data_IF_155866126413
#
_entry.id   IF_155866126413
#
_cell.length_a   1.000
_cell.length_b   1.000
_cell.length_c   1.000
_cell.angle_alpha   90.00
_cell.angle_beta   90.00
_cell.angle_gamma   90.00
#
_symmetry.space_group_name_H-M   'P 1'
#
loop_
_entity.id
_entity.type
_entity.pdbx_description
1 polymer ?
#
# COMPACT_ATOMS: atom_id res chain seq x y z
N UNK A 1 -5.34 -21.17 -15.04
CA UNK A 1 -3.81 -20.97 -14.70
C UNK A 1 -2.86 -20.59 -15.57
N UNK A 2 -2.87 -20.80 -16.87
CA UNK A 2 -1.76 -21.06 -17.64
C UNK A 2 -1.92 -19.79 -18.72
N UNK A 3 -2.47 -18.60 -18.44
CA UNK A 3 -3.15 -17.50 -19.06
C UNK A 3 -2.19 -16.21 -18.32
N UNK A 4 -2.12 -16.23 -17.10
CA UNK A 4 -1.48 -15.42 -16.63
C UNK A 4 0.44 -15.39 -16.42
N UNK A 5 0.57 -16.44 -15.86
CA UNK A 5 2.11 -16.69 -16.76
C UNK A 5 2.90 -16.18 -17.49
N UNK A 6 1.80 -16.41 -18.67
CA UNK A 6 2.20 -15.61 -20.46
C UNK A 6 2.97 -14.22 -20.08
N UNK A 7 1.92 -13.19 -19.39
CA UNK A 7 2.24 -11.98 -19.81
C UNK A 7 3.80 -11.10 -19.53
N UNK A 8 4.17 -11.84 -17.86
CA UNK A 8 5.39 -11.05 -17.44
C UNK A 8 6.02 -12.33 -17.97
N UNK A 9 6.06 -13.49 -18.48
CA UNK A 9 7.33 -14.50 -19.26
C UNK A 9 7.36 -13.74 -20.48
N UNK A 10 6.48 -12.90 -21.51
CA UNK A 10 6.45 -11.96 -22.60
C UNK A 10 7.63 -11.14 -22.58
N UNK A 11 7.20 -10.23 -21.11
CA UNK A 11 8.25 -9.25 -20.59
C UNK A 11 9.98 -9.62 -20.36
N UNK A 12 9.98 -10.82 -20.18
CA UNK A 12 11.34 -11.26 -19.70
C UNK A 12 12.07 -12.37 -19.54
N UNK A 13 12.48 -12.59 -20.45
CA UNK A 13 13.47 -13.84 -20.60
C UNK A 13 13.54 -15.35 -19.66
N UNK A 14 12.96 -14.96 -18.53
CA UNK A 14 12.40 -16.33 -17.80
C UNK A 14 11.04 -16.57 -16.81
N UNK A 15 10.74 -18.04 -16.63
CA UNK A 15 9.95 -18.01 -16.25
C UNK A 15 9.47 -17.01 -15.00
N UNK A 16 8.07 -17.01 -14.81
CA UNK A 16 7.53 -16.76 -13.34
C UNK A 16 8.18 -17.00 -12.02
N UNK A 17 8.46 -18.50 -12.44
CA UNK A 17 9.09 -19.16 -10.99
C UNK A 17 11.14 -18.59 -10.98
N UNK A 18 11.25 -18.77 -12.14
CA UNK A 18 12.33 -18.38 -12.13
C UNK A 18 12.88 -16.88 -11.90
N UNK A 19 12.20 -15.63 -12.27
CA UNK A 19 11.93 -14.74 -11.46
C UNK A 19 12.28 -14.37 -9.25
N UNK A 20 10.76 -15.25 -9.42
CA UNK A 20 10.55 -15.61 -8.05
C UNK A 20 11.92 -16.09 -7.53
N UNK A 21 12.57 -16.91 -7.60
CA UNK A 21 14.01 -17.77 -7.51
C UNK A 21 15.04 -16.80 -7.37
N UNK A 22 14.75 -15.66 -8.54
CA UNK A 22 15.56 -14.46 -8.97
C UNK A 22 15.70 -13.19 -7.24
N UNK A 23 14.32 -13.10 -7.40
CA UNK A 23 14.05 -12.25 -6.40
C UNK A 23 14.43 -12.57 -5.06
N UNK A 24 14.03 -13.89 -4.43
CA UNK A 24 14.56 -14.45 -3.42
C UNK A 24 16.26 -14.38 -2.92
N UNK A 25 16.75 -14.75 -4.11
CA UNK A 25 18.47 -14.41 -3.66
C UNK A 25 18.84 -13.02 -3.41
N UNK A 26 18.37 -11.74 -4.73
CA UNK A 26 18.96 -10.75 -4.07
C UNK A 26 18.32 -10.30 -2.96
N UNK A 27 17.02 -10.61 -2.34
CA UNK A 27 16.46 -10.49 -0.78
C UNK A 27 17.64 -11.01 -0.01
N UNK A 28 17.98 -12.54 -0.31
CA UNK A 28 18.57 -12.96 0.46
C UNK A 28 20.15 -12.51 0.74
N UNK A 29 20.51 -11.81 -0.56
CA UNK A 29 21.65 -11.48 -0.31
C UNK A 29 22.18 -9.88 -0.08
N UNK A 30 20.58 -8.70 0.21
CA UNK A 30 20.96 -7.50 0.28
C UNK A 30 21.11 -7.24 2.03
N UNK A 31 20.75 -8.76 2.40
CA UNK A 31 20.99 -8.91 4.06
C UNK A 31 22.58 -8.58 4.35
N UNK A 32 23.14 -9.54 3.78
CA UNK A 32 25.02 -9.19 3.59
C UNK A 32 25.75 -8.70 3.15
N UNK A 33 25.36 -8.20 2.03
CA UNK A 33 25.76 -7.53 0.66
C UNK A 33 24.86 -5.88 -0.17
N UNK A 34 24.59 -5.76 0.14
CA UNK A 34 23.32 -4.65 0.28
C UNK A 34 24.17 -3.80 -1.12
N UNK A 35 25.56 -3.41 -0.71
CA UNK A 35 26.40 -2.98 -1.65
C UNK A 35 26.01 -3.78 -3.34
N UNK A 36 26.22 -4.40 -3.30
CA UNK A 36 26.39 -5.33 -4.49
C UNK A 36 25.09 -5.54 -5.20
N UNK A 37 24.12 -5.97 -4.08
CA UNK A 37 22.36 -5.96 -4.91
C UNK A 37 22.22 -4.65 -4.95
N UNK A 38 22.64 -3.22 -4.54
CA UNK A 38 22.15 -1.94 -5.07
C UNK A 38 22.78 -1.69 -6.62
N UNK A 39 23.87 -2.57 -6.99
CA UNK A 39 24.01 -2.40 -8.76
C UNK A 39 22.76 -3.24 -9.89
N UNK A 40 21.93 -3.98 -9.20
CA UNK A 40 20.99 -4.67 -9.43
C UNK A 40 19.71 -3.81 -9.61
N UNK A 41 19.16 -2.15 -8.96
CA UNK A 41 18.19 -1.24 -8.51
C UNK A 41 17.97 -1.08 -10.36
N UNK A 42 18.22 -1.14 -11.28
CA UNK A 42 17.36 -0.78 -12.54
C UNK A 42 17.03 -2.25 -12.57
N UNK A 43 17.37 -3.24 -12.49
CA UNK A 43 16.71 -4.61 -12.59
C UNK A 43 15.36 -5.08 -11.63
N UNK A 44 16.04 -4.46 -10.73
CA UNK A 44 14.61 -4.92 -9.53
C UNK A 44 13.45 -3.44 -9.70
N UNK A 45 13.85 -2.51 -10.02
CA UNK A 45 12.47 -1.71 -10.46
C UNK A 45 12.16 -2.10 -11.78
N UNK A 46 12.99 -2.64 -12.40
CA UNK A 46 11.75 -3.32 -13.74
C UNK A 46 11.12 -4.81 -13.51
N UNK A 47 11.52 -5.32 -12.69
CA UNK A 47 10.68 -6.46 -12.05
C UNK A 47 9.39 -5.92 -11.13
N UNK A 48 9.57 -4.44 -10.17
CA UNK A 48 7.98 -3.77 -9.33
C UNK A 48 7.32 -3.51 -11.08
N UNK A 49 7.45 -2.70 -12.07
CA UNK A 49 7.10 -2.34 -12.81
C UNK A 49 6.24 -3.59 -13.77
N UNK A 50 6.74 -4.91 -13.83
CA UNK A 50 6.38 -5.92 -14.32
C UNK A 50 5.51 -6.66 -13.76
N UNK A 51 5.39 -6.50 -12.40
CA UNK A 51 4.41 -7.73 -11.56
C UNK A 51 3.39 -7.04 -11.76
N UNK A 52 2.59 -8.32 -12.12
CA UNK A 52 1.26 -7.94 -12.38
C UNK A 52 0.47 -7.74 -10.58
N UNK A 53 -0.83 -8.95 -10.38
CA UNK A 53 -1.57 -9.27 -9.54
C UNK A 53 -2.32 -10.38 -9.23
N UNK A 54 -1.60 -11.55 -10.05
CA UNK A 54 -1.58 -12.74 -9.66
C UNK A 54 -0.68 -13.33 -8.09
N UNK A 55 -1.07 -14.34 -7.62
CA UNK A 55 0.06 -14.35 -6.26
C UNK A 55 1.40 -14.61 -6.13
N UNK A 56 1.90 -15.11 -7.62
CA UNK A 56 3.58 -15.54 -8.11
C UNK A 56 3.79 -14.32 -8.49
N UNK A 57 3.07 -13.27 -8.84
CA UNK A 57 3.94 -11.83 -9.16
C UNK A 57 3.84 -11.11 -8.21
N UNK A 58 2.71 -11.56 -7.12
CA UNK A 58 2.93 -10.66 -5.69
C UNK A 58 3.74 -10.91 -4.97
N UNK A 59 4.49 -12.41 -4.77
CA UNK A 59 5.58 -12.49 -4.52
C UNK A 59 6.68 -12.42 -4.82
N UNK A 60 6.97 -12.51 -6.34
CA UNK A 60 8.32 -11.60 -6.77
C UNK A 60 8.03 -9.89 -6.52
N UNK A 61 7.01 -9.22 -6.11
CA UNK A 61 6.75 -8.03 -6.09
C UNK A 61 7.77 -7.60 -4.39
N UNK A 62 6.58 -8.35 -3.54
CA UNK A 62 7.38 -8.46 -2.24
C UNK A 62 8.97 -8.84 -2.03
N UNK A 63 9.73 -9.81 -2.74
CA UNK A 63 10.76 -9.93 -2.27
C UNK A 63 11.97 -8.47 -3.08
N UNK A 64 11.31 -8.28 -4.06
CA UNK A 64 12.15 -7.21 -4.44
C UNK A 64 11.64 -6.31 -3.93
N UNK A 65 10.18 -5.37 -3.09
CA UNK A 65 9.99 -4.54 -2.09
C UNK A 65 10.94 -4.39 -1.03
N UNK A 66 11.00 -6.00 -0.28
CA UNK A 66 12.07 -6.22 0.76
C UNK A 66 13.55 -5.82 0.61
N UNK A 67 13.79 -6.30 -0.57
CA UNK A 67 15.27 -6.24 -1.42
C UNK A 67 15.60 -4.64 -1.21
N UNK A 68 14.88 -3.71 -2.14
CA UNK A 68 14.82 -2.47 -1.70
C UNK A 68 14.94 -1.32 -0.58
N UNK A 69 13.88 -2.08 0.17
CA UNK A 69 13.63 -1.87 1.33
C UNK A 69 15.02 -1.66 2.46
N UNK A 70 15.77 -3.01 2.13
CA UNK A 70 17.04 -2.96 3.08
C UNK A 70 18.17 -2.99 2.73
N UNK A 71 18.60 -2.35 1.26
CA UNK A 71 19.46 -1.11 0.79
C UNK A 71 18.96 -0.12 1.26
N UNK A 72 17.89 0.64 1.54
CA UNK A 72 17.35 2.07 1.74
C UNK A 72 17.63 1.95 3.42
N UNK A 73 17.58 0.93 4.34
CA UNK A 73 17.63 0.97 5.85
C UNK A 73 19.44 1.10 5.87
N UNK A 74 20.16 0.09 5.05
CA UNK A 74 21.31 0.13 5.27
C UNK A 74 22.61 1.11 4.38
N UNK A 75 21.76 1.41 3.24
CA UNK A 75 22.91 2.08 2.61
C UNK A 75 22.15 2.89 1.54
N UNK A 76 21.39 4.03 2.45
CA UNK A 76 20.57 5.12 1.26
C UNK A 76 20.97 5.62 0.30
N UNK A 77 21.81 5.68 0.32
CA UNK A 77 23.29 6.49 -0.47
C UNK A 77 23.44 5.99 -1.80
N UNK A 78 22.87 4.88 -1.81
CA UNK A 78 23.26 3.70 -2.87
C UNK A 78 21.85 3.25 -3.57
N UNK A 79 20.94 4.16 -3.41
CA UNK A 79 19.88 4.27 -3.79
C UNK A 79 19.58 6.01 -5.18
N UNK A 80 20.45 6.91 -4.63
CA UNK A 80 20.49 8.23 -5.36
C UNK A 80 20.12 8.33 -6.61
N UNK A 81 20.64 7.46 -7.50
CA UNK A 81 19.97 7.38 -8.87
C UNK A 81 19.10 6.95 -9.41
N UNK A 82 18.44 6.02 -8.49
CA UNK A 82 17.25 5.46 -9.10
C UNK A 82 16.65 6.18 -8.39
N UNK A 83 16.25 6.24 -7.03
CA UNK A 83 15.49 7.33 -6.20
C UNK A 83 14.10 6.94 -6.71
N UNK A 84 13.99 8.35 -7.55
CA UNK A 84 12.68 9.19 -8.00
C UNK A 84 12.26 8.12 -8.91
N UNK A 85 12.37 6.86 -9.38
CA UNK A 85 12.12 6.12 -10.74
C UNK A 85 11.91 4.91 -8.97
N UNK A 86 12.57 4.90 -8.56
CA UNK A 86 11.94 3.64 -7.56
C UNK A 86 10.51 4.27 -6.85
N UNK A 87 10.32 5.61 -6.39
CA UNK A 87 9.61 5.87 -6.10
C UNK A 87 8.31 6.02 -6.99
N UNK A 88 8.21 5.61 -7.99
CA UNK A 88 7.42 5.88 -9.33
C UNK A 88 6.74 4.82 -9.02
N UNK A 89 7.99 3.82 -8.81
CA UNK A 89 7.62 2.39 -9.28
C UNK A 89 6.04 1.91 -8.40
N UNK A 90 6.75 1.91 -7.13
CA UNK A 90 6.16 2.07 -6.34
C UNK A 90 4.66 2.29 -5.73
N UNK A 91 4.73 3.79 -6.55
CA UNK A 91 3.62 4.83 -6.24
C UNK A 91 2.80 4.77 -7.77
N UNK A 92 2.64 3.92 -8.36
CA UNK A 92 2.26 3.81 -10.04
C UNK A 92 0.90 4.09 -10.08
N UNK A 93 0.01 4.23 -8.91
CA UNK A 93 -1.79 4.29 -9.40
C UNK A 93 -1.89 5.83 -8.37
N UNK A 94 -3.22 6.11 -8.55
CA UNK A 94 -3.55 6.86 -8.25
C UNK A 94 -3.85 6.64 -6.36
N UNK A 95 -4.38 5.27 -6.18
CA UNK A 95 -4.88 5.21 -5.01
C UNK A 95 -3.57 4.73 -4.38
N UNK A 96 -2.45 4.50 -4.77
CA UNK A 96 -1.04 4.34 -4.10
C UNK A 96 -0.77 5.68 -3.55
N UNK A 97 -0.60 6.83 -4.49
CA UNK A 97 -0.38 8.03 -4.37
C UNK A 97 -1.52 8.97 -3.20
N UNK A 98 -2.27 8.39 -3.24
CA UNK A 98 -2.73 9.54 -2.20
C UNK A 98 -2.99 8.74 -1.12
N UNK A 99 -2.98 7.30 -0.80
CA UNK A 99 -2.69 7.33 0.26
C UNK A 99 -1.08 7.24 0.53
N UNK A 100 -0.04 6.86 0.16
CA UNK A 100 1.22 7.47 0.16
C UNK A 100 1.08 9.05 0.90
N UNK A 101 0.53 9.72 0.05
CA UNK A 101 0.88 11.53 0.20
C UNK A 101 -0.05 11.09 1.51
N UNK A 102 -0.55 10.75 2.09
CA UNK A 102 -1.36 11.14 3.58
C UNK A 102 -0.44 10.00 4.76
N UNK A 103 -0.37 9.11 4.38
CA UNK A 103 0.89 8.72 5.03
C UNK A 103 2.26 9.29 5.58
N UNK A 104 2.66 10.20 4.59
CA UNK A 104 4.08 10.88 4.40
C UNK A 104 3.58 11.87 5.69
N UNK A 105 2.15 12.34 5.26
CA UNK A 105 1.92 13.96 5.85
C UNK A 105 1.68 13.51 7.62
N UNK A 106 1.54 12.27 7.62
CA UNK A 106 1.22 11.72 9.23
C UNK A 106 2.42 10.99 9.63
N UNK A 107 3.26 10.47 9.51
CA UNK A 107 4.64 10.23 9.26
C UNK A 107 5.44 11.47 9.51
N UNK A 108 5.19 12.65 8.95
CA UNK A 108 5.82 14.25 9.07
C UNK A 108 5.63 14.81 10.75
N UNK A 109 4.29 14.69 10.56
CA UNK A 109 3.96 15.20 12.29
C UNK A 109 4.41 14.03 13.27
N UNK A 110 3.83 12.86 12.95
CA UNK A 110 4.80 12.02 13.88
C UNK A 110 6.42 12.18 14.24
N UNK A 111 7.10 12.11 13.53
CA UNK A 111 8.64 12.58 13.51
C UNK A 111 9.14 13.45 14.16
N UNK A 112 8.18 14.96 13.85
CA UNK A 112 7.77 16.38 14.24
C UNK A 112 7.97 16.45 15.82
N UNK A 113 7.41 15.28 16.06
CA UNK A 113 6.47 14.48 17.43
C UNK A 113 7.41 13.70 18.29
N UNK A 114 8.63 13.80 17.61
CA UNK A 114 9.93 12.88 18.57
C UNK A 114 9.60 11.13 18.07
N UNK A 115 8.85 10.85 17.71
CA UNK A 115 8.96 9.28 17.38
C UNK A 115 9.97 9.24 15.56
N UNK A 116 10.19 7.96 16.13
CA UNK A 116 11.60 7.64 15.08
C UNK A 116 11.40 7.33 14.28
N UNK A 117 12.53 7.82 13.39
CA UNK A 117 12.39 6.78 11.51
C UNK A 117 12.36 5.17 11.57
N UNK A 118 12.82 4.98 12.84
CA UNK A 118 12.75 3.24 12.70
C UNK A 118 11.30 2.82 13.74
N UNK A 119 10.88 3.68 14.43
CA UNK A 119 9.70 3.54 14.98
C UNK A 119 8.62 3.66 13.87
N UNK A 120 8.57 4.80 13.47
CA UNK A 120 7.65 5.13 12.12
C UNK A 120 7.75 3.64 11.07
N UNK A 121 9.21 3.50 10.14
CA UNK A 121 9.00 2.36 9.82
C UNK A 121 8.35 0.72 9.82
N UNK A 122 9.14 0.25 11.31
CA UNK A 122 8.71 -0.97 12.09
C UNK A 122 7.20 -0.54 12.25
N UNK A 123 6.23 0.42 12.85
CA UNK A 123 5.42 0.77 12.57
C UNK A 123 4.42 0.39 11.35
N UNK A 124 4.79 0.64 10.48
CA UNK A 124 4.38 0.72 9.02
C UNK A 124 4.28 -0.55 7.81
N UNK A 125 5.55 -1.21 9.00
CA UNK A 125 6.14 -3.17 8.38
C UNK A 125 4.37 -3.94 9.45
N UNK A 126 3.93 -3.49 10.96
CA UNK A 126 3.00 -4.19 11.46
C UNK A 126 1.55 -3.72 11.17
N UNK A 127 1.53 -2.23 10.13
CA UNK A 127 0.29 -2.40 9.72
C UNK A 127 -0.08 -3.33 8.26
N UNK A 128 1.39 -3.26 7.92
CA UNK A 128 1.11 -4.22 6.32
C UNK A 128 0.79 -5.62 6.86
N UNK A 129 1.19 -6.25 7.99
CA UNK A 129 0.87 -7.51 8.03
C UNK A 129 -0.45 -7.60 8.61
N UNK A 130 -0.80 -6.80 9.23
CA UNK A 130 -2.94 -6.37 9.46
C UNK A 130 -3.12 -6.02 8.12
N UNK A 131 -2.95 -5.38 7.60
CA UNK A 131 -4.06 -5.56 6.25
C UNK A 131 -3.92 -6.73 5.45
N UNK A 132 -2.82 -7.52 5.94
CA UNK A 132 -2.96 -9.08 4.72
C UNK A 132 -4.01 -10.02 5.84
N UNK A 133 -3.72 -10.07 6.95
CA UNK A 133 -4.67 -10.27 7.60
C UNK A 133 -6.39 -10.21 7.22
N UNK A 134 -6.66 -9.04 7.52
CA UNK A 134 -7.86 -8.19 7.59
C UNK A 134 -8.38 -8.07 6.09
N UNK A 135 -7.57 -8.42 4.94
CA UNK A 135 -8.41 -8.10 3.66
C UNK A 135 -8.30 -9.97 3.01
N UNK A 136 -7.61 -10.52 3.72
CA UNK A 136 -7.99 -12.21 3.83
C UNK A 136 -9.54 -12.57 4.25
N UNK A 137 -9.78 -12.12 5.78
CA UNK A 137 -11.24 -11.96 6.26
C UNK A 137 -12.03 -11.45 5.27
N UNK A 138 -11.94 -10.13 4.79
CA UNK A 138 -13.28 -9.80 4.41
C UNK A 138 -13.54 -10.27 3.12
N UNK A 139 -12.28 -10.62 2.56
CA UNK A 139 -12.64 -12.00 1.08
C UNK A 139 -13.48 -12.60 1.83
N UNK A 140 -13.17 -13.52 2.70
CA UNK A 140 -13.82 -14.91 3.12
C UNK A 140 -15.21 -14.55 3.73
N UNK A 141 -15.58 -13.23 4.03
CA UNK A 141 -16.68 -13.11 4.41
C UNK A 141 -17.67 -12.58 3.79
N UNK A 142 -17.17 -12.44 1.93
CA UNK A 142 -17.82 -11.83 1.47
C UNK A 142 -17.78 -13.28 0.37
N UNK A 143 -17.22 -14.34 0.13
CA UNK A 143 -17.43 -15.38 -0.44
C UNK A 143 -17.23 -15.47 -2.02
N UNK A 144 -16.66 -13.90 -2.62
CA UNK A 144 -16.74 -13.91 -3.76
C UNK A 144 -15.13 -14.06 -4.13
N UNK A 145 -14.89 -15.35 -4.62
CA UNK A 145 -13.79 -15.66 -5.41
C UNK A 145 -12.85 -15.18 -5.02
N UNK A 146 -12.27 -14.54 -4.04
CA UNK A 146 -10.98 -14.23 -3.63
C UNK A 146 -11.62 -12.34 -4.00
N UNK A 147 -12.70 -11.86 -4.19
CA UNK A 147 -13.13 -10.46 -4.26
C UNK A 147 -13.50 -9.84 -3.04
N UNK A 148 -13.03 -8.73 -3.41
CA UNK A 148 -13.54 -7.51 -2.11
C UNK A 148 -14.21 -6.63 -2.60
N UNK A 149 -15.05 -5.91 -2.04
CA UNK A 149 -16.12 -4.44 -1.82
C UNK A 149 -15.10 -3.29 -2.51
N UNK A 150 -15.48 -2.22 -3.53
CA UNK A 150 -15.01 -1.72 -4.06
C UNK A 150 -15.39 -0.15 -3.83
N UNK A 151 -15.07 0.88 -4.29
CA UNK A 151 -15.78 2.27 -3.85
C UNK A 151 -15.79 2.78 -2.62
N UNK A 152 -14.49 2.27 -1.64
CA UNK A 152 -14.69 2.99 -0.59
C UNK A 152 -15.14 1.75 0.72
N UNK A 153 -16.08 1.02 0.47
CA UNK A 153 -16.00 -0.34 1.40
C UNK A 153 -15.17 -0.72 1.82
N UNK A 154 -13.96 -1.54 1.26
CA UNK A 154 -13.12 -2.00 1.85
C UNK A 154 -12.36 -1.00 2.54
N UNK A 155 -11.80 0.02 1.85
CA UNK A 155 -11.14 1.18 2.85
C UNK A 155 -11.88 1.56 3.97
N UNK A 156 -12.83 1.45 4.38
CA UNK A 156 -13.97 2.09 5.26
C UNK A 156 -13.15 1.18 6.11
N UNK A 157 -13.49 -0.43 5.87
CA UNK A 157 -13.20 -1.56 6.74
C UNK A 157 -12.38 -1.83 7.28
N UNK A 158 -10.92 -1.54 6.27
CA UNK A 158 -9.39 -1.56 6.71
C UNK A 158 -9.02 -0.19 7.70
N UNK A 159 -9.74 0.94 7.70
CA UNK A 159 -9.48 1.79 8.88
C UNK A 159 -10.01 1.67 9.78
N UNK A 160 -12.01 1.26 10.19
CA UNK A 160 -12.07 0.77 11.31
C UNK A 160 -11.33 -0.06 11.90
N UNK A 161 -10.93 -1.34 11.10
CA UNK A 161 -10.10 -2.49 11.89
C UNK A 161 -9.10 -2.34 12.31
N UNK A 162 -7.99 -1.64 11.65
CA UNK A 162 -6.55 -0.98 12.14
C UNK A 162 -6.82 -0.05 12.97
N UNK A 163 -7.76 0.57 12.81
CA UNK A 163 -7.87 1.86 14.43
C UNK A 163 -8.14 0.60 15.78
N UNK A 164 -8.87 -0.24 15.89
CA UNK A 164 -9.42 -0.88 16.74
C UNK A 164 -7.91 -1.93 17.04
N UNK A 165 -7.37 -2.26 15.97
CA UNK A 165 -6.20 -3.31 16.07
C UNK A 165 -5.05 -2.47 17.33
N UNK A 166 -4.82 -1.38 16.68
CA UNK A 166 -3.93 0.00 17.11
C UNK A 166 -3.93 -0.17 18.96
N UNK A 167 -5.28 -0.46 19.39
CA UNK A 167 -5.46 -0.44 20.75
C UNK A 167 -4.17 -1.55 21.14
N UNK A 168 -3.75 -2.96 20.80
CA UNK A 168 -3.53 -3.98 21.03
C UNK A 168 -1.92 -3.95 20.79
N UNK A 169 -1.18 -2.80 20.12
CA UNK A 169 0.15 -2.57 19.91
C UNK A 169 0.74 -1.49 20.92
N UNK A 170 1.87 -2.30 21.01
CA UNK A 170 2.56 -1.33 22.46
C UNK A 170 3.59 -0.27 21.79
N UNK A 171 4.13 0.55 22.40
CA UNK A 171 4.91 1.93 22.61
C UNK A 171 4.15 2.76 21.49
N UNK A 172 5.91 3.23 20.59
CA UNK A 172 5.23 4.41 19.52
C UNK A 172 4.84 3.76 18.42
N UNK A 173 4.53 2.72 18.17
CA UNK A 173 3.83 1.95 16.90
C UNK A 173 2.89 2.11 16.97
N UNK A 174 2.28 2.52 18.08
CA UNK A 174 0.63 2.35 17.85
C UNK A 174 0.07 3.63 17.40
N UNK A 175 1.19 4.55 17.53
CA UNK A 175 1.04 5.87 16.56
C UNK A 175 0.86 5.93 15.24
N UNK A 176 1.74 5.41 14.76
CA UNK A 176 2.16 4.57 13.56
C UNK A 176 1.01 4.14 12.83
N UNK A 177 0.07 3.41 13.74
CA UNK A 177 -0.63 2.45 13.35
C UNK A 177 -2.35 3.18 13.41
N UNK A 178 -2.31 4.11 14.39
CA UNK A 178 -3.40 5.83 14.56
C UNK A 178 -3.24 5.87 12.79
N UNK A 179 -2.07 6.58 12.51
CA UNK A 179 -1.63 7.37 11.58
C UNK A 179 -2.15 6.86 10.50
N UNK A 180 -1.92 5.62 10.61
CA UNK A 180 -2.28 4.59 9.02
C UNK A 180 -3.96 4.55 8.86
N UNK A 181 -4.33 4.14 10.24
CA UNK A 181 -5.94 4.13 10.29
C UNK A 181 -6.50 5.21 9.71
N UNK A 182 -6.21 6.47 9.91
CA UNK A 182 -6.54 7.67 9.38
C UNK A 182 -5.92 7.24 7.59
N UNK A 183 -5.15 7.59 7.42
CA UNK A 183 -4.72 7.73 5.91
C UNK A 183 -5.93 6.63 5.41
N UNK A 184 -6.13 5.65 5.66
CA UNK A 184 -7.07 4.52 5.26
C UNK A 184 -8.41 5.05 5.01
N UNK A 185 -8.83 6.19 5.98
CA UNK A 185 -9.95 6.74 6.16
C UNK A 185 -10.20 7.61 4.80
N UNK A 186 -8.80 8.29 4.84
CA UNK A 186 -8.49 9.39 3.69
C UNK A 186 -9.01 8.77 2.05
N UNK A 187 -8.12 7.26 1.70
CA UNK A 187 -9.02 6.54 0.73
C UNK A 187 -10.34 6.62 0.93
N UNK A 188 -11.47 6.74 1.51
CA UNK A 188 -12.74 6.67 1.73
C UNK A 188 -13.19 8.19 1.22
N UNK A 189 -12.62 9.18 1.43
CA UNK A 189 -12.78 10.59 0.90
C UNK A 189 -12.41 10.24 -0.37
N UNK A 190 -11.57 10.20 -1.12
CA UNK A 190 -10.85 9.86 -2.44
C UNK A 190 -12.01 9.19 -3.26
N UNK A 191 -12.29 7.73 -3.18
CA UNK A 191 -13.40 7.41 -3.46
C UNK A 191 -15.33 8.30 -3.55
N UNK A 192 -15.30 8.98 -2.28
CA UNK A 192 -16.09 9.70 -2.67
C UNK A 192 -15.80 11.07 -3.69
N UNK A 193 -14.94 11.48 -3.71
CA UNK A 193 -14.92 12.64 -4.48
C UNK A 193 -14.67 11.89 -5.90
N UNK A 194 -14.46 10.64 -5.98
CA UNK A 194 -14.27 10.06 -7.41
C UNK A 194 -16.21 9.53 -7.71
N UNK A 195 -16.79 9.34 -7.16
CA UNK A 195 -18.28 9.83 -7.20
C UNK A 195 -18.72 10.94 -7.39
N UNK A 196 -18.52 11.63 -7.22
CA UNK A 196 -19.04 13.13 -7.54
C UNK A 196 -19.87 13.51 -5.55
N UNK A 197 -19.65 12.57 -4.87
CA UNK A 197 -20.29 12.65 -3.70
C UNK A 197 -19.03 14.16 -2.77
N UNK A 198 -19.93 14.82 -1.73
CA UNK A 198 -19.00 15.77 -1.40
C UNK A 198 -17.64 14.56 -0.40
N UNK A 199 -17.02 15.07 -0.34
CA UNK A 199 -15.64 13.98 0.50
C UNK A 199 -15.73 13.78 1.75
N UNK A 200 -16.48 14.80 2.73
CA UNK A 200 -16.40 14.92 3.66
C UNK A 200 -17.80 14.21 4.23
N UNK A 201 -19.04 14.54 3.23
CA UNK A 201 -20.39 14.11 3.48
C UNK A 201 -20.62 12.88 3.72
N UNK A 202 -20.02 12.76 2.60
CA UNK A 202 -19.55 11.08 2.03
C UNK A 202 -19.15 10.09 2.75
N UNK A 203 -18.27 10.49 3.33
CA UNK A 203 -17.39 9.87 4.55
C UNK A 203 -17.79 9.31 5.82
N UNK A 204 -18.55 10.60 6.05
CA UNK A 204 -19.23 10.56 7.30
C UNK A 204 -20.29 9.72 7.41
N UNK A 205 -21.32 9.79 5.82
CA UNK A 205 -22.16 9.03 6.03
C UNK A 205 -21.71 7.31 5.98
N UNK A 206 -20.76 7.10 5.09
CA UNK A 206 -20.35 5.84 4.96
C UNK A 206 -19.64 5.16 6.21
N UNK A 207 -19.39 6.11 7.28
CA UNK A 207 -18.66 5.61 8.60
C UNK A 207 -20.32 5.21 9.74
N UNK A 208 -21.17 6.22 8.96
CA UNK A 208 -22.40 5.98 10.05
C UNK A 208 -23.34 4.53 10.08
N UNK A 209 -23.00 3.97 8.56
CA UNK A 209 -23.57 3.35 7.72
C UNK A 209 -22.82 1.87 8.27
N UNK A 210 -21.54 1.94 8.11
CA UNK A 210 -20.53 0.70 8.80
C UNK A 210 -20.71 0.85 10.02
N UNK A 211 -21.27 1.90 11.03
CA UNK A 211 -21.35 1.38 12.64
C UNK A 211 -22.88 0.60 13.01
N UNK A 212 -23.93 1.00 11.67
CA UNK A 212 -25.31 0.42 12.13
C UNK A 212 -25.67 -0.78 11.19
N UNK A 213 -25.01 -1.06 10.18
CA UNK A 213 -25.72 -2.09 8.96
C UNK A 213 -25.41 -3.40 9.67
N UNK A 214 -26.04 -4.35 9.28
CA UNK A 214 -26.18 -5.75 9.69
C UNK A 214 -24.64 -6.17 8.55
N UNK A 215 -24.52 -6.04 7.07
CA UNK A 215 -23.55 -6.16 6.55
C UNK A 215 -22.68 -4.97 6.39
N UNK A 216 -21.83 -4.14 7.41
CA UNK A 216 -21.22 -2.88 7.27
C UNK A 216 -20.74 -3.26 6.22
N UNK A 217 -19.46 -3.93 5.90
CA UNK A 217 -18.29 -4.66 5.15
C UNK A 217 -18.41 -4.66 3.93
N UNK A 218 -19.91 -4.29 2.80
CA UNK A 218 -20.07 -4.17 1.53
C UNK A 218 -20.65 -2.85 1.41
N UNK A 219 -20.83 -1.75 2.13
CA UNK A 219 -21.65 -0.73 1.94
C UNK A 219 -20.32 0.12 1.73
N UNK A 220 -20.96 0.74 -0.10
CA UNK A 220 -19.25 2.08 -0.61
C UNK A 220 -20.54 2.80 -1.77
N UNK A 221 -19.87 3.35 -2.11
CA UNK A 221 -20.42 4.75 -3.14
C UNK A 221 -20.68 3.93 -4.24
N UNK A 222 -21.96 4.05 -4.74
CA UNK A 222 -22.54 3.66 -6.03
C UNK A 222 -22.31 5.06 -7.55
N UNK A 223 -22.66 4.43 -8.31
CA UNK A 223 -22.22 5.93 -9.89
C UNK A 223 -23.58 6.96 -9.56
N UNK A 224 -24.15 6.83 -8.69
CA UNK A 224 -25.36 7.82 -8.61
C UNK A 224 -24.84 8.66 -7.64
N UNK A 225 -23.57 8.40 -6.65
CA UNK A 225 -22.92 8.61 -5.42
C UNK A 225 -24.00 8.63 -4.08
N UNK A 226 -24.26 7.64 -4.27
CA UNK A 226 -25.51 7.16 -3.23
C UNK A 226 -24.21 5.94 -2.45
N UNK A 227 -25.09 5.56 -0.96
CA UNK A 227 -24.46 4.43 -0.31
C UNK A 227 -25.35 3.33 -0.77
N UNK A 228 -24.40 1.89 -1.22
CA UNK A 228 -25.53 0.90 -1.36
C UNK A 228 -24.60 -0.61 -1.29
N UNK A 229 -25.02 -1.29 -1.51
CA UNK A 229 -23.81 -2.59 -1.19
C UNK A 229 -23.73 -3.32 -2.35
N UNK A 230 -21.88 -2.60 -2.15
CA UNK A 230 -20.73 -3.22 -4.02
C UNK A 230 -20.93 -4.46 -3.64
N UNK A 231 -21.67 -5.31 -4.36
CA UNK A 231 -21.80 -7.25 -4.67
C UNK A 231 -21.66 -7.02 -6.11
N UNK A 232 -21.89 -6.42 -7.42
CA UNK A 232 -22.20 -6.71 -8.33
C UNK A 232 -20.43 -6.77 -9.15
N UNK A 233 -20.45 -7.20 -9.86
CA UNK A 233 -18.59 -7.87 -10.18
C UNK A 233 -18.05 -6.33 -10.71
N UNK A 234 -18.85 -5.17 -11.36
CA UNK A 234 -17.99 -4.34 -11.27
C UNK A 234 -18.00 -3.26 -10.30
N UNK A 235 -18.30 -3.68 -9.06
CA UNK A 235 -18.57 -2.72 -8.02
C UNK A 235 -17.89 -3.22 -7.14
N UNK A 236 -17.18 -4.64 -7.19
CA UNK A 236 -15.90 -5.47 -6.52
C UNK A 236 -14.61 -5.31 -7.26
N UNK A 237 -13.51 -5.88 -5.84
CA UNK A 237 -12.20 -5.72 -6.76
C UNK A 237 -11.46 -6.57 -6.49
N UNK A 238 -10.14 -7.23 -7.41
CA UNK A 238 -9.91 -8.42 -6.47
C UNK A 238 -8.84 -8.23 -5.11
N UNK A 239 -9.11 -9.01 -4.50
CA UNK A 239 -8.21 -8.89 -3.07
C UNK A 239 -6.72 -8.37 -3.75
N UNK A 240 -6.14 -9.47 -4.22
CA UNK A 240 -4.37 -8.84 -4.79
C UNK A 240 -4.61 -7.55 -4.80
N UNK A 241 -5.58 -6.72 -5.97
CA UNK A 241 -5.41 -5.56 -6.31
C UNK A 241 -5.25 -4.42 -4.78
N UNK A 242 -6.17 -4.71 -4.31
CA UNK A 242 -5.95 -3.91 -2.77
C UNK A 242 -5.46 -4.08 -2.11
N UNK A 243 -5.15 -5.01 -1.87
CA UNK A 243 -3.42 -5.54 -1.59
C UNK A 243 -2.17 -4.72 -1.71
N UNK A 244 -2.33 -4.89 -3.12
CA UNK A 244 -0.73 -4.29 -4.06
C UNK A 244 -0.90 -3.01 -3.68
N UNK A 245 -2.27 -1.66 -3.86
CA UNK A 245 -2.03 -0.70 -3.91
C UNK A 245 -1.94 -0.02 -2.42
N UNK A 246 -1.92 -0.94 -1.52
CA UNK A 246 -2.27 -0.78 0.36
C UNK A 246 -0.69 -1.05 0.62
N UNK A 247 -0.37 -1.95 0.07
CA UNK A 247 1.29 -2.72 0.93
C UNK A 247 2.12 -1.59 0.03
N UNK A 248 1.73 -1.15 -1.75
CA UNK A 248 2.60 -0.78 -2.13
C UNK A 248 2.93 1.16 -1.94
N UNK A 249 1.69 1.36 -1.10
CA UNK A 249 1.91 2.80 -0.17
C UNK A 249 2.49 2.72 0.72
N UNK A 250 2.20 1.69 2.02
CA UNK A 250 3.20 1.60 2.89
C UNK A 250 4.42 1.41 2.73
N UNK A 251 4.81 0.60 2.15
CA UNK A 251 6.37 0.14 1.59
C UNK A 251 7.08 1.34 0.76
N UNK A 252 6.10 2.13 0.15
CA UNK A 252 6.44 3.05 -0.55
C UNK A 252 6.71 4.63 0.29
N UNK A 253 6.28 4.57 1.38
CA UNK A 253 6.42 5.43 2.49
C UNK A 253 7.79 4.62 2.99
N UNK A 254 7.84 3.65 3.74
CA UNK A 254 8.63 3.17 4.27
C UNK A 254 9.89 3.59 3.73
N UNK A 255 10.07 3.27 2.51
CA UNK A 255 11.67 3.81 1.40
C UNK A 255 11.74 5.46 1.32
N UNK A 256 10.70 6.24 1.72
CA UNK A 256 10.61 7.84 1.60
C UNK A 256 10.91 8.09 3.21
N UNK A 257 10.87 7.24 3.97
CA UNK A 257 11.22 7.55 5.24
C UNK A 257 12.58 7.59 5.61
N UNK A 258 13.07 6.01 5.33
CA UNK A 258 14.46 5.72 5.12
C UNK A 258 15.47 6.18 4.38
N UNK A 259 15.02 6.64 3.60
CA UNK A 259 15.93 7.84 2.51
C UNK A 259 16.41 9.12 3.02
N UNK A 260 14.79 10.28 3.19
CA UNK A 260 14.76 11.00 3.63
C UNK A 260 14.93 11.58 5.01
N UNK A 261 15.97 12.34 5.41
CA UNK A 261 16.32 12.71 6.40
C UNK A 261 16.09 13.71 7.23
N UNK A 262 15.07 14.00 6.81
CA UNK A 262 13.95 15.63 7.53
C UNK A 262 12.71 15.58 7.37
N UNK A 263 11.80 15.49 8.00
CA UNK A 263 10.33 16.73 7.74
C UNK A 263 10.38 17.17 6.77
N UNK A 264 10.97 18.29 6.43
CA UNK A 264 10.45 19.15 5.19
C UNK A 264 11.38 18.91 4.18
N UNK A 265 11.80 17.36 4.18
CA UNK A 265 11.90 16.73 2.58
C UNK A 265 10.78 15.37 2.50
N UNK A 266 10.44 14.85 3.58
CA UNK A 266 9.12 14.62 3.33
C UNK A 266 7.99 14.79 2.99
N UNK A 267 7.59 16.06 3.27
CA UNK A 267 6.49 17.07 3.04
C UNK A 267 7.01 17.48 1.56
N UNK A 268 8.12 17.97 1.20
CA UNK A 268 8.13 17.55 -0.02
C UNK A 268 7.53 16.82 -0.90
N UNK A 269 7.86 15.61 -1.09
CA UNK A 269 7.54 14.47 -1.47
C UNK A 269 5.96 14.36 -1.87
N UNK A 270 5.77 14.50 -0.37
CA UNK A 270 3.73 14.56 -0.34
C UNK A 270 2.80 15.85 -0.55
N UNK A 271 3.62 16.92 -1.03
CA UNK A 271 3.86 17.76 -2.09
C UNK A 271 3.47 17.34 -3.34
N UNK A 272 4.62 16.92 -3.96
CA UNK A 272 5.18 16.76 -5.65
C UNK A 272 3.51 15.41 -5.78
N UNK A 273 3.65 14.42 -4.75
CA UNK A 273 2.28 13.48 -4.98
C UNK A 273 1.09 13.96 -4.62
N UNK A 274 0.98 14.86 -4.26
CA UNK A 274 -0.43 15.79 -4.73
C UNK A 274 -0.72 16.19 -5.65
N UNK A 275 0.22 17.24 -6.29
CA UNK A 275 0.20 17.65 -7.61
C UNK A 275 -0.01 16.95 -8.82
N UNK A 276 0.43 15.38 -8.66
CA UNK A 276 0.21 14.82 -9.60
C UNK A 276 -1.17 14.03 -9.40
N UNK A 277 -2.56 14.03 -8.78
CA UNK A 277 -3.66 13.78 -8.51
C UNK A 277 -4.80 14.88 -8.75
N UNK A 278 -4.51 16.24 -8.98
CA UNK A 278 -5.17 17.27 -9.62
C UNK A 278 -5.40 16.81 -10.94
#
# INVERSE_FOLDING_TARGET
MAGLDSEMERRFDKSISELQAEADQFKTRAQSDPAVVATYLPRLRKLLEAAGYSRDEMMVRDDVQRTILAIADQRPEALADEYPDLVAAFLDTRETRVLAQRLLHNCAELWADGVTRQEITDGLDVVEGEIVDQLADIAEQVDDDGRVPGNGATAMVLSQRVADFAHSVAGRQQLVVEAASDALFDLVRFHASEKGVDPIDGAVDLRSRYETASEPFVRGFSDRGTIEAMRETEETQTKNYVLRYVVDALVGTSLIVSVERSEARMLRIEAVLAERDQ
#
